data_IF_625307492332
#
_entry.id   IF_625307492332
#
_cell.length_a   1.000
_cell.length_b   1.000
_cell.length_c   1.000
_cell.angle_alpha   90.00
_cell.angle_beta   90.00
_cell.angle_gamma   90.00
#
_symmetry.space_group_name_H-M   'P 1'
#
loop_
_entity.id
_entity.type
_entity.pdbx_description
1 polymer ?
#
# COMPACT_ATOMS: atom_id res chain seq x y z
N UNK A 1 15.51 11.81 13.84
CA UNK A 1 14.99 10.74 14.34
C UNK A 1 13.53 10.68 13.81
N UNK A 2 13.32 10.98 12.68
CA UNK A 2 11.69 10.79 12.12
C UNK A 2 10.82 9.49 12.33
N UNK A 3 11.04 8.92 13.41
CA UNK A 3 10.58 7.44 14.13
C UNK A 3 8.85 7.47 13.53
N UNK A 4 8.28 8.14 13.20
CA UNK A 4 6.95 8.46 13.05
C UNK A 4 6.89 7.78 11.63
N UNK A 5 8.10 8.27 10.59
CA UNK A 5 7.58 8.20 8.88
C UNK A 5 8.21 6.82 8.72
N UNK A 6 9.32 6.74 9.44
CA UNK A 6 9.90 5.12 9.74
C UNK A 6 8.77 3.87 9.78
N UNK A 7 8.51 4.54 10.64
CA UNK A 7 7.26 3.16 11.07
C UNK A 7 6.18 3.33 10.15
N UNK A 8 5.49 4.29 9.50
CA UNK A 8 4.43 4.22 8.58
C UNK A 8 5.44 3.68 7.00
N UNK A 9 6.00 3.62 6.89
CA UNK A 9 7.21 3.46 5.59
C UNK A 9 7.04 1.69 5.90
N UNK A 10 7.41 0.96 7.05
CA UNK A 10 7.46 -0.26 7.12
C UNK A 10 6.37 -0.90 7.37
N UNK A 11 5.32 -0.43 8.40
CA UNK A 11 3.69 -0.66 8.00
C UNK A 11 3.25 -0.69 6.74
N UNK A 12 3.70 0.15 5.97
CA UNK A 12 2.97 0.32 4.32
C UNK A 12 3.84 -1.09 3.61
N UNK A 13 5.17 -1.33 3.52
CA UNK A 13 4.93 -2.36 2.99
C UNK A 13 5.29 -3.44 3.22
N UNK A 14 4.58 -3.91 4.60
CA UNK A 14 4.22 -4.76 5.22
C UNK A 14 2.93 -5.66 4.90
N UNK A 15 2.00 -4.12 4.68
CA UNK A 15 0.79 -4.32 3.86
C UNK A 15 1.08 -4.68 2.60
N UNK A 16 1.86 -3.68 1.54
CA UNK A 16 2.38 -3.59 0.34
C UNK A 16 2.45 -5.41 -0.18
N UNK A 17 2.89 -6.11 0.97
CA UNK A 17 3.25 -7.51 0.42
C UNK A 17 1.96 -8.51 0.54
N UNK A 18 0.95 -8.10 1.58
CA UNK A 18 -0.17 -8.61 1.73
C UNK A 18 -0.89 -8.60 1.17
N UNK A 19 -0.78 -7.20 0.40
CA UNK A 19 -1.67 -7.10 -0.59
C UNK A 19 -1.46 -8.31 -2.29
N UNK A 20 0.14 -8.00 -2.25
CA UNK A 20 0.43 -8.63 -3.87
C UNK A 20 0.17 -10.31 -3.71
N UNK A 21 0.15 -11.02 -2.34
CA UNK A 21 -0.06 -12.46 -2.04
C UNK A 21 -1.22 -12.64 -2.24
N UNK A 22 -2.24 -11.73 -1.89
CA UNK A 22 -3.66 -12.11 -2.02
C UNK A 22 -4.59 -10.94 -3.18
N UNK A 23 -3.98 -10.21 -4.09
CA UNK A 23 -4.58 -9.93 -5.08
C UNK A 23 -5.17 -11.21 -6.05
N UNK A 24 -4.30 -12.10 -5.87
CA UNK A 24 -4.97 -13.12 -7.06
C UNK A 24 -6.17 -13.94 -6.38
N UNK A 25 -6.01 -13.90 -5.21
CA UNK A 25 -7.29 -14.43 -4.80
C UNK A 25 -8.60 -13.96 -5.07
N UNK A 26 -8.69 -12.33 -5.32
CA UNK A 26 -9.75 -11.64 -4.78
C UNK A 26 -10.12 -10.92 -6.33
N UNK A 27 -9.66 -11.26 -7.42
CA UNK A 27 -9.99 -11.08 -9.26
C UNK A 27 -11.10 -10.00 -9.14
N UNK A 28 -11.06 -8.77 -9.00
CA UNK A 28 -11.80 -7.51 -9.05
C UNK A 28 -12.42 -7.35 -7.31
N UNK A 29 -12.59 -7.82 -6.43
CA UNK A 29 -12.99 -7.07 -5.17
C UNK A 29 -11.95 -6.14 -4.04
N UNK A 30 -11.36 -5.03 -4.86
CA UNK A 30 -10.49 -4.74 -3.83
C UNK A 30 -10.96 -4.03 -2.52
N UNK A 31 -12.11 -4.00 -2.45
CA UNK A 31 -13.32 -3.57 -1.18
C UNK A 31 -12.88 -4.41 -0.01
N UNK A 32 -12.73 -5.76 -0.59
CA UNK A 32 -12.86 -7.00 0.29
C UNK A 32 -11.25 -7.27 0.53
N UNK A 33 -10.29 -7.22 -0.65
CA UNK A 33 -8.91 -6.92 -0.07
C UNK A 33 -8.68 -5.95 0.94
N UNK A 34 -8.99 -4.55 0.38
CA UNK A 34 -8.72 -3.32 1.20
C UNK A 34 -9.53 -3.62 3.06
N UNK A 35 -10.32 -4.24 3.34
CA UNK A 35 -11.06 -4.84 4.37
C UNK A 35 -9.85 -6.14 4.98
N UNK A 36 -9.47 -6.74 4.60
CA UNK A 36 -8.83 -8.01 4.90
C UNK A 36 -7.22 -7.20 5.37
N UNK A 37 -6.66 -6.00 4.40
CA UNK A 37 -5.49 -5.41 4.73
C UNK A 37 -5.75 -4.85 5.82
N UNK A 38 -6.77 -4.38 6.00
CA UNK A 38 -7.27 -3.38 7.88
C UNK A 38 -6.93 -4.62 8.79
N UNK A 39 -7.61 -5.28 8.32
CA UNK A 39 -7.55 -6.31 9.89
C UNK A 39 -6.39 -7.10 9.66
N UNK A 40 -5.59 -7.56 8.70
CA UNK A 40 -3.96 -7.65 8.88
C UNK A 40 -3.52 -7.00 9.69
N UNK A 41 -3.35 -5.44 9.45
CA UNK A 41 -2.47 -4.39 10.21
C UNK A 41 -2.61 -4.44 11.61
N UNK A 42 -3.90 -4.38 11.74
CA UNK A 42 -4.73 -4.50 13.08
C UNK A 42 -4.52 -5.67 14.18
N UNK A 43 -4.26 -6.72 13.47
CA UNK A 43 -4.28 -8.22 14.33
C UNK A 43 -3.15 -8.95 14.01
N UNK A 44 -2.52 -8.78 13.26
CA UNK A 44 -1.16 -9.05 13.43
C UNK A 44 -0.15 -8.61 13.53
N UNK A 45 0.18 -6.85 12.91
CA UNK A 45 0.92 -6.71 13.42
C UNK A 45 0.58 -5.10 14.29
N UNK A 46 -0.16 -5.50 15.33
CA UNK A 46 -0.66 -4.51 16.57
C UNK A 46 -0.95 -3.06 15.86
N UNK A 47 -1.06 -2.77 14.35
CA UNK A 47 -1.21 -1.32 14.31
C UNK A 47 -2.19 -0.74 14.76
N UNK A 48 -2.28 0.40 15.16
CA UNK A 48 -3.93 1.20 15.52
C UNK A 48 -4.94 1.19 14.71
N UNK A 49 -5.92 0.57 15.04
CA UNK A 49 -7.12 0.37 14.15
C UNK A 49 -7.72 2.19 13.44
N UNK A 50 -7.15 3.07 14.28
CA UNK A 50 -7.29 4.58 13.20
C UNK A 50 -5.85 4.77 12.22
N UNK A 51 -5.09 4.33 12.11
CA UNK A 51 -3.98 4.08 11.09
C UNK A 51 -3.79 3.49 10.19
N UNK A 52 -4.42 2.20 10.61
CA UNK A 52 -4.66 0.90 9.89
C UNK A 52 -5.31 1.34 8.13
N UNK A 53 -6.65 2.05 7.87
CA UNK A 53 -7.22 2.19 6.91
C UNK A 53 -6.37 3.19 5.89
N UNK A 54 -5.35 3.80 6.48
CA UNK A 54 -4.41 4.64 6.01
C UNK A 54 -3.50 4.38 5.03
N UNK A 55 -2.89 3.13 6.25
CA UNK A 55 -1.74 2.61 5.71
C UNK A 55 -2.17 1.85 4.37
N UNK A 56 -3.10 0.89 4.29
CA UNK A 56 -3.70 -0.22 3.42
C UNK A 56 -4.46 0.73 2.03
N UNK A 57 -5.06 2.07 2.15
CA UNK A 57 -5.10 3.11 0.99
C UNK A 57 -3.54 2.80 0.36
N UNK A 58 -2.76 3.73 1.05
CA UNK A 58 -1.06 3.53 0.48
C UNK A 58 -0.69 2.35 0.20
N UNK A 59 -0.58 1.10 1.06
CA UNK A 59 -0.65 0.06 0.64
C UNK A 59 -1.56 -0.35 -1.30
N UNK A 60 -2.36 0.07 -1.12
CA UNK A 60 -3.34 -0.64 -2.62
C UNK A 60 -3.00 0.39 -3.56
N UNK A 61 -2.40 1.89 -3.24
CA UNK A 61 -1.75 2.71 -4.34
C UNK A 61 -0.33 2.72 -4.56
N UNK A 62 -0.07 3.05 -5.90
CA UNK A 62 1.49 3.02 -5.84
C UNK A 62 1.98 3.77 -5.31
N UNK A 63 3.63 3.49 -5.33
CA UNK A 63 4.19 4.08 -3.99
C UNK A 63 4.52 5.70 -4.71
N UNK A 64 4.82 6.36 -3.51
CA UNK A 64 4.94 7.87 -4.39
C UNK A 64 6.44 8.19 -5.03
N UNK A 65 6.87 7.12 -5.15
CA UNK A 65 8.45 7.59 -6.01
C UNK A 65 8.90 6.70 -6.94
N UNK A 66 7.30 6.16 -8.05
CA UNK A 66 8.02 5.92 -9.30
C UNK A 66 7.95 7.53 -10.00
N UNK A 67 9.56 8.12 -10.58
CA UNK A 67 9.11 9.11 -11.36
C UNK A 67 8.53 8.77 -12.44
N UNK A 68 7.23 9.34 -12.24
CA UNK A 68 6.81 9.45 -13.68
C UNK A 68 7.97 9.50 -14.66
N UNK A 69 8.43 8.69 -15.68
CA UNK A 69 9.04 8.71 -16.72
C UNK A 69 8.28 9.28 -17.84
N UNK A 70 7.98 10.32 -17.58
CA UNK A 70 6.99 11.39 -18.25
C UNK A 70 7.95 11.45 -19.73
N UNK A 71 6.57 10.80 -20.51
CA UNK A 71 6.79 10.34 -21.46
C UNK A 71 7.07 11.30 -23.06
N UNK A 72 7.62 12.39 -22.55
CA UNK A 72 8.06 13.19 -23.23
C UNK A 72 8.93 13.49 -24.32
N UNK A 73 9.52 12.11 -24.73
CA UNK A 73 10.59 12.05 -26.22
C UNK A 73 9.79 11.10 -26.56
N UNK A 74 8.85 10.45 -27.66
CA UNK A 74 8.30 10.15 -29.15
C UNK A 74 7.56 10.93 -30.00
N UNK A 75 7.89 12.19 -30.14
CA UNK A 75 7.73 13.37 -31.07
C UNK A 75 8.34 14.26 -30.96
N UNK A 76 9.33 14.04 -31.80
CA UNK A 76 9.94 15.05 -32.89
C UNK A 76 10.83 14.84 -33.53
N UNK A 77 10.10 14.75 -35.37
CA UNK A 77 10.75 14.96 -36.41
C UNK A 77 11.05 13.60 -37.11
#
# INVERSE_FOLDING_TARGET
MDNHNDYQEQMTDAARQFVARHRDEHLGNDQQLFERTTDYLVTSLDVPAFMAPRLAHLAMSPAPDEPVAEHWDSATA
#
